data_IF_099015416603
#
_entry.id   IF_099015416603
#
_cell.length_a   1.000
_cell.length_b   1.000
_cell.length_c   1.000
_cell.angle_alpha   90.00
_cell.angle_beta   90.00
_cell.angle_gamma   90.00
#
_symmetry.space_group_name_H-M   'P 1'
#
loop_
_entity.id
_entity.type
_entity.pdbx_description
1 polymer ?
#
# COMPACT_ATOMS: atom_id res chain seq x y z
N UNK A 1 14.62 -3.69 -16.91
CA UNK A 1 14.58 -4.47 -15.95
C UNK A 1 15.22 -3.41 -15.12
N UNK A 2 14.70 -2.29 -14.41
CA UNK A 2 15.80 -2.14 -13.40
C UNK A 2 15.14 -2.85 -12.23
N UNK A 3 16.40 -3.28 -11.33
CA UNK A 3 16.15 -3.95 -10.62
C UNK A 3 17.34 -3.27 -8.88
N UNK A 4 16.27 -3.06 -7.63
CA UNK A 4 16.96 -2.42 -6.67
C UNK A 4 16.86 -3.73 -5.51
N UNK A 5 17.90 -3.14 -4.61
CA UNK A 5 18.34 -3.95 -3.54
C UNK A 5 18.27 -3.35 -2.07
N UNK A 6 17.69 -3.96 -1.38
CA UNK A 6 17.85 -3.45 0.11
C UNK A 6 18.18 -4.98 1.00
N UNK A 7 19.03 -5.02 1.54
CA UNK A 7 19.76 -5.59 2.89
C UNK A 7 19.73 -4.60 4.18
N UNK A 8 18.66 -5.74 4.88
CA UNK A 8 18.12 -5.80 6.39
C UNK A 8 18.80 -6.85 7.34
N UNK A 9 18.78 -6.20 8.70
CA UNK A 9 19.19 -7.43 9.70
C UNK A 9 18.32 -6.96 11.02
N UNK A 10 18.15 -8.12 11.41
CA UNK A 10 17.37 -7.40 13.15
C UNK A 10 17.00 -8.42 14.00
N UNK A 11 16.79 -8.34 15.15
CA UNK A 11 16.17 -9.53 15.94
C UNK A 11 14.40 -8.93 16.29
N UNK A 12 13.51 -9.75 16.09
CA UNK A 12 12.31 -9.49 16.36
C UNK A 12 12.26 -9.67 18.06
N UNK A 13 10.83 -9.26 18.43
CA UNK A 13 10.50 -9.22 20.37
C UNK A 13 10.56 -10.76 20.55
N UNK A 14 10.81 -12.00 19.76
CA UNK A 14 10.76 -13.44 20.29
C UNK A 14 12.43 -13.74 20.40
N UNK A 15 13.50 -12.59 19.72
CA UNK A 15 14.68 -12.78 19.76
C UNK A 15 15.11 -14.30 18.54
N UNK A 16 14.20 -13.86 17.70
CA UNK A 16 14.60 -14.49 16.15
C UNK A 16 14.92 -13.81 15.39
N UNK A 17 16.58 -13.64 15.40
CA UNK A 17 17.19 -13.17 14.43
C UNK A 17 16.74 -13.10 12.59
N UNK A 18 16.66 -12.20 12.23
CA UNK A 18 16.23 -12.00 10.99
C UNK A 18 16.72 -11.74 9.84
N UNK A 19 17.07 -12.10 8.56
CA UNK A 19 17.85 -11.43 7.44
C UNK A 19 16.89 -11.23 6.75
N UNK A 20 16.41 -9.96 5.69
CA UNK A 20 15.73 -10.08 4.48
C UNK A 20 16.84 -9.43 3.74
N UNK A 21 16.41 -10.04 2.24
CA UNK A 21 16.93 -9.30 1.15
C UNK A 21 15.65 -8.88 0.53
N UNK A 22 15.72 -7.83 0.35
CA UNK A 22 14.86 -7.09 -0.44
C UNK A 22 14.95 -6.72 -2.36
N UNK A 23 14.28 -7.32 -3.01
CA UNK A 23 14.09 -7.48 -4.92
C UNK A 23 12.84 -6.53 -4.63
N UNK A 24 13.36 -5.04 -5.35
CA UNK A 24 12.17 -4.31 -6.37
C UNK A 24 12.41 -4.51 -7.74
N UNK A 25 11.35 -4.68 -8.35
CA UNK A 25 11.03 -5.22 -9.92
C UNK A 25 9.95 -4.94 -10.38
N UNK A 26 10.54 -3.67 -11.58
CA UNK A 26 9.05 -3.34 -12.36
C UNK A 26 8.35 -4.51 -13.26
N UNK A 27 7.38 -4.78 -12.90
CA UNK A 27 6.75 -5.91 -13.70
C UNK A 27 5.35 -5.35 -15.17
N UNK A 28 5.18 -5.64 -15.86
CA UNK A 28 4.31 -5.27 -16.94
C UNK A 28 3.29 -5.75 -16.59
N UNK A 29 2.98 -6.78 -15.45
CA UNK A 29 1.32 -7.62 -15.65
C UNK A 29 1.27 -6.54 -13.49
N UNK A 30 1.92 -6.07 -12.50
CA UNK A 30 2.10 -5.72 -11.60
C UNK A 30 3.00 -4.41 -11.25
N UNK A 31 2.67 -3.50 -11.73
CA UNK A 31 3.46 -2.12 -11.97
C UNK A 31 4.60 -2.02 -11.35
N UNK A 32 4.83 -2.89 -10.17
CA UNK A 32 6.39 -3.11 -9.03
C UNK A 32 5.97 -4.60 -8.57
N UNK A 33 7.01 -4.81 -7.82
CA UNK A 33 7.12 -6.35 -7.48
C UNK A 33 8.05 -6.17 -6.25
N UNK A 34 8.01 -6.03 -4.84
CA UNK A 34 8.71 -6.25 -3.73
C UNK A 34 8.47 -8.11 -3.13
N UNK A 35 9.79 -8.44 -3.39
CA UNK A 35 9.72 -10.09 -2.77
C UNK A 35 11.03 -10.12 -1.82
N UNK A 36 10.37 -10.50 -0.69
CA UNK A 36 11.35 -10.76 0.68
C UNK A 36 11.59 -12.20 0.38
N UNK A 37 13.28 -12.24 0.41
CA UNK A 37 13.79 -13.80 0.23
C UNK A 37 13.73 -14.74 1.48
N UNK A 38 13.69 -14.60 2.50
CA UNK A 38 12.93 -14.69 3.88
C UNK A 38 11.65 -15.14 4.10
N UNK A 39 10.99 -14.10 3.40
CA UNK A 39 9.55 -14.51 3.80
C UNK A 39 8.32 -15.77 3.35
N UNK A 40 7.76 -15.96 4.22
CA UNK A 40 7.42 -17.64 4.19
C UNK A 40 5.46 -16.91 4.32
N UNK A 41 5.24 -15.93 3.95
CA UNK A 41 3.55 -15.92 4.38
C UNK A 41 3.34 -15.90 2.70
N UNK A 42 2.06 -15.92 2.69
CA UNK A 42 1.42 -15.54 0.98
C UNK A 42 1.39 -14.00 0.64
N UNK A 43 1.48 -14.02 -0.93
CA UNK A 43 1.75 -12.83 -1.45
C UNK A 43 0.43 -11.63 -0.94
N UNK A 44 0.85 -10.14 -0.61
CA UNK A 44 0.25 -9.01 -0.72
C UNK A 44 -0.43 -8.50 -2.02
N UNK A 45 -1.33 -7.85 -1.91
CA UNK A 45 -1.43 -6.80 -2.69
C UNK A 45 -1.98 -5.49 -2.23
N UNK A 46 -0.83 -4.86 -2.91
CA UNK A 46 -1.05 -2.90 -2.28
C UNK A 46 -1.38 -2.42 -3.53
N UNK A 47 -2.82 -1.60 -3.14
CA UNK A 47 -3.42 -1.06 -4.36
C UNK A 47 -2.87 0.47 -3.59
N UNK A 48 -2.32 1.16 -4.45
CA UNK A 48 -1.53 2.79 -4.46
C UNK A 48 -2.50 3.94 -5.11
N UNK A 49 -2.43 4.46 -4.85
CA UNK A 49 -3.00 6.29 -5.79
C UNK A 49 -2.38 6.60 -6.84
N UNK A 50 -1.11 6.88 -6.55
CA UNK A 50 -0.55 7.02 -8.14
C UNK A 50 0.83 6.82 -7.61
N UNK A 51 1.57 6.80 -8.81
CA UNK A 51 3.05 6.79 -8.68
C UNK A 51 3.84 8.15 -8.12
N UNK A 52 4.75 8.24 -6.88
CA UNK A 52 5.72 9.37 -7.00
C UNK A 52 5.77 10.55 -8.04
N UNK A 53 6.13 11.92 -7.94
CA UNK A 53 6.23 12.53 -9.43
C UNK A 53 7.92 12.35 -10.01
N UNK A 54 8.65 11.26 -9.31
CA UNK A 54 9.73 11.03 -9.93
C UNK A 54 10.01 9.80 -10.90
N UNK A 55 8.37 9.52 -10.58
CA UNK A 55 8.23 7.80 -11.05
C UNK A 55 9.42 7.00 -10.20
N UNK A 56 9.68 6.83 -9.09
CA UNK A 56 10.84 6.74 -9.12
C UNK A 56 10.63 5.46 -8.11
N UNK A 57 11.39 4.32 -8.78
CA UNK A 57 12.14 2.85 -8.73
C UNK A 57 13.06 2.94 -7.87
N UNK A 58 12.59 3.50 -6.36
CA UNK A 58 13.79 3.83 -5.50
C UNK A 58 13.73 2.96 -3.95
N UNK A 59 14.29 1.88 -3.20
CA UNK A 59 14.28 1.45 -2.12
C UNK A 59 14.22 2.67 -1.06
N UNK A 60 14.39 4.01 -1.32
CA UNK A 60 14.28 5.34 -0.38
C UNK A 60 12.88 5.79 -0.08
N UNK A 61 12.29 5.32 -1.57
CA UNK A 61 11.01 6.01 -1.59
C UNK A 61 10.08 5.58 0.04
N UNK A 62 9.25 6.48 0.79
CA UNK A 62 8.82 6.34 1.75
C UNK A 62 7.87 5.13 2.09
N UNK A 63 6.99 4.75 0.90
CA UNK A 63 6.04 3.63 0.88
C UNK A 63 6.56 2.38 0.65
N UNK A 64 7.43 2.27 0.09
CA UNK A 64 8.40 1.12 -0.22
C UNK A 64 9.21 0.66 0.73
N UNK A 65 9.74 1.66 1.40
CA UNK A 65 10.24 1.80 2.61
C UNK A 65 9.28 0.85 4.03
N UNK A 66 7.70 1.80 3.99
CA UNK A 66 6.74 1.33 4.98
C UNK A 66 6.23 -0.21 4.46
N UNK A 67 6.21 -0.61 3.76
CA UNK A 67 5.92 -1.74 3.11
C UNK A 67 6.61 -2.37 3.46
N UNK A 68 7.94 -2.05 3.44
CA UNK A 68 8.96 -3.37 3.86
C UNK A 68 8.80 -3.51 5.34
N UNK A 69 9.34 -2.25 5.96
CA UNK A 69 9.05 -2.08 7.34
C UNK A 69 7.86 -3.10 7.58
N UNK A 70 6.77 -3.46 7.51
CA UNK A 70 5.57 -3.79 7.86
C UNK A 70 5.75 -5.26 7.49
N UNK A 71 6.33 -5.97 6.20
CA UNK A 71 6.47 -7.38 6.12
C UNK A 71 8.00 -7.75 7.42
N UNK A 72 8.61 -7.40 7.60
CA UNK A 72 9.20 -7.30 8.26
C UNK A 72 9.02 -7.12 9.56
N UNK A 73 7.96 -6.95 10.12
CA UNK A 73 7.41 -6.64 11.46
C UNK A 73 7.99 -5.46 12.19
N UNK A 74 8.60 -4.66 11.69
CA UNK A 74 9.88 -3.53 12.04
C UNK A 74 8.74 -2.02 12.08
N UNK A 75 8.09 -1.91 11.52
CA UNK A 75 6.99 -0.62 11.67
C UNK A 75 6.51 -0.44 12.30
N UNK A 76 7.47 1.10 13.50
CA UNK A 76 6.97 1.45 13.95
C UNK A 76 5.78 1.93 14.80
N UNK A 77 5.03 2.54 13.13
CA UNK A 77 3.65 2.81 13.37
C UNK A 77 2.49 1.98 13.24
N UNK A 78 3.05 1.00 12.58
CA UNK A 78 1.91 -0.04 12.55
C UNK A 78 2.05 -1.23 13.88
N UNK A 79 0.94 -1.87 14.20
CA UNK A 79 1.31 -2.90 15.33
C UNK A 79 1.05 -3.87 14.89
N UNK A 80 1.87 -4.65 14.85
CA UNK A 80 1.99 -6.20 14.74
C UNK A 80 1.33 -7.03 15.14
N UNK A 81 0.48 -6.96 15.45
CA UNK A 81 -0.69 -7.72 16.18
C UNK A 81 -1.83 -8.22 15.30
N UNK A 82 -1.66 -6.29 14.44
CA UNK A 82 -3.01 -6.23 13.57
C UNK A 82 -1.98 -6.04 12.19
N UNK A 83 -1.40 -6.47 11.94
CA UNK A 83 -0.38 -6.30 10.87
C UNK A 83 -0.20 -7.63 9.78
N UNK A 84 -1.45 -8.77 10.22
CA UNK A 84 -1.34 -9.75 9.70
C UNK A 84 -1.09 -10.10 8.13
N UNK A 85 -1.57 -8.95 7.39
CA UNK A 85 -1.80 -9.38 5.72
C UNK A 85 -0.72 -8.94 5.06
N UNK A 86 0.40 -8.26 5.99
CA UNK A 86 2.03 -7.86 5.25
C UNK A 86 2.89 -8.66 6.01
N UNK A 87 2.72 -8.76 7.11
CA UNK A 87 3.42 -9.46 8.19
C UNK A 87 4.13 -11.14 7.88
N UNK A 88 4.92 -11.00 7.40
CA UNK A 88 5.78 -12.05 6.84
C UNK A 88 5.58 -12.27 5.38
N UNK A 89 4.79 -11.64 4.94
CA UNK A 89 4.75 -11.62 3.29
C UNK A 89 5.72 -11.93 2.61
N UNK A 90 6.09 -13.22 1.38
CA UNK A 90 6.63 -13.22 0.68
C UNK A 90 7.30 -12.34 -0.29
N UNK A 91 5.95 -11.66 -0.52
CA UNK A 91 5.84 -11.12 -2.17
C UNK A 91 5.00 -9.31 -1.38
N UNK A 92 4.82 -8.59 -1.70
CA UNK A 92 4.28 -7.47 -2.74
C UNK A 92 4.05 -6.96 -3.83
N UNK A 93 2.98 -6.89 -4.33
CA UNK A 93 2.62 -6.65 -5.55
C UNK A 93 2.19 -5.62 -6.00
N UNK A 94 2.85 -4.23 -6.31
CA UNK A 94 2.03 -2.60 -6.13
C UNK A 94 1.24 -2.75 -7.48
N UNK A 95 0.17 -2.20 -7.38
CA UNK A 95 -0.80 -1.67 -8.33
C UNK A 95 -0.94 -0.36 -8.19
N UNK A 96 -0.84 1.25 -8.73
CA UNK A 96 -1.39 2.35 -8.26
C UNK A 96 -2.83 2.28 -9.42
N UNK A 97 -3.62 2.84 -8.89
CA UNK A 97 -4.76 3.74 -9.27
C UNK A 97 -5.36 4.32 -10.63
N UNK A 98 -3.88 5.08 -11.07
CA UNK A 98 -3.17 5.90 -12.23
C UNK A 98 -1.64 5.46 -12.57
N UNK A 99 -2.11 5.51 -13.95
CA UNK A 99 -0.39 5.01 -14.32
C UNK A 99 0.41 5.73 -14.63
N UNK A 100 -0.08 7.70 -14.83
CA UNK A 100 1.12 8.52 -14.95
C UNK A 100 0.69 9.69 -13.81
N UNK A 101 1.84 10.33 -13.38
CA UNK A 101 1.55 11.99 -13.01
C UNK A 101 2.52 12.45 -13.82
N UNK A 102 1.65 13.31 -14.63
CA UNK A 102 2.80 14.37 -15.36
C UNK A 102 3.94 14.85 -14.86
N UNK A 103 5.02 14.90 -15.13
CA UNK A 103 6.50 15.42 -14.32
C UNK A 103 6.39 17.10 -14.26
N UNK A 104 6.44 17.97 -13.35
CA UNK A 104 5.71 19.19 -13.26
C UNK A 104 4.32 20.03 -13.56
N UNK A 105 3.43 18.97 -14.30
CA UNK A 105 2.29 19.29 -14.26
C UNK A 105 1.45 19.11 -13.57
N UNK A 106 0.79 20.64 -12.80
CA UNK A 106 -0.70 20.21 -12.04
C UNK A 106 -1.89 19.81 -12.37
N UNK A 107 -1.54 19.05 -13.48
CA UNK A 107 -2.32 17.96 -14.57
C UNK A 107 -2.03 16.90 -13.83
N UNK A 108 -2.55 15.89 -13.02
CA UNK A 108 -3.02 14.49 -13.20
C UNK A 108 -3.55 14.46 -14.52
N UNK A 109 -2.98 13.56 -15.34
CA UNK A 109 -3.82 12.64 -16.19
C UNK A 109 -5.33 11.97 -15.55
N UNK A 110 -6.31 12.72 -15.68
CA UNK A 110 -7.27 12.02 -15.17
C UNK A 110 -8.19 11.13 -15.80
N UNK A 111 -7.47 10.36 -17.02
CA UNK A 111 -8.21 9.56 -17.94
C UNK A 111 -8.44 7.74 -16.78
N UNK A 112 -9.18 7.29 -17.29
CA UNK A 112 -9.95 5.80 -16.78
C UNK A 112 -8.75 5.10 -17.20
N UNK A 113 -8.28 4.80 -16.38
CA UNK A 113 -6.42 3.56 -16.72
C UNK A 113 -6.90 2.01 -16.75
N UNK A 114 -7.73 1.84 -17.74
CA UNK A 114 -8.33 0.72 -18.67
C UNK A 114 -7.08 -0.47 -18.19
N UNK A 115 -5.67 0.29 -18.30
CA UNK A 115 -4.27 -0.53 -17.98
C UNK A 115 -4.04 -1.55 -16.08
N UNK A 116 -4.16 -0.37 -15.66
CA UNK A 116 -4.79 -0.60 -14.28
C UNK A 116 -5.75 -1.46 -13.82
N UNK A 117 -6.72 -1.35 -14.46
CA UNK A 117 -7.90 -2.12 -14.03
C UNK A 117 -7.39 -3.78 -14.43
N UNK A 118 -7.16 -4.20 -15.64
CA UNK A 118 -6.86 -5.34 -16.32
C UNK A 118 -5.68 -5.89 -15.74
N UNK A 119 -4.67 -5.20 -15.04
CA UNK A 119 -3.70 -5.43 -14.49
C UNK A 119 -4.41 -6.42 -12.92
N UNK A 120 -5.19 -5.26 -12.22
CA UNK A 120 -5.98 -5.79 -11.14
C UNK A 120 -6.59 -7.66 -11.21
N UNK A 121 -7.55 -6.96 -12.39
CA UNK A 121 -8.37 -8.74 -13.10
C UNK A 121 -7.32 -9.81 -12.83
N UNK A 122 -5.98 -9.29 -13.48
CA UNK A 122 -4.99 -10.76 -13.52
C UNK A 122 -4.52 -10.67 -12.75
N UNK A 123 -4.64 -10.09 -11.64
CA UNK A 123 -3.39 -10.10 -9.95
C UNK A 123 -4.59 -10.90 -9.42
N UNK A 124 -5.36 -10.76 -9.54
CA UNK A 124 -7.22 -11.25 -8.62
C UNK A 124 -7.48 -12.71 -8.95
N UNK A 125 -7.01 -13.17 -10.41
CA UNK A 125 -7.36 -14.31 -11.02
C UNK A 125 -6.28 -15.53 -10.44
N UNK A 126 -4.78 -14.59 -10.34
CA UNK A 126 -3.15 -15.55 -10.09
C UNK A 126 -3.18 -15.66 -8.56
N UNK A 127 -3.97 -14.95 -7.98
CA UNK A 127 -3.62 -15.08 -6.31
C UNK A 127 -4.97 -14.67 -5.78
N UNK A 128 -5.78 -15.81 -5.24
CA UNK A 128 -7.47 -15.47 -5.16
C UNK A 128 -7.72 -15.52 -3.92
N UNK A 129 -6.84 -15.96 -3.21
CA UNK A 129 -6.65 -15.70 -1.29
C UNK A 129 -5.92 -14.50 -1.14
N UNK A 130 -5.28 -13.64 -1.95
CA UNK A 130 -3.80 -12.47 -1.24
C UNK A 130 -4.47 -11.66 -0.45
N UNK A 131 -4.71 -11.27 0.57
CA UNK A 131 -4.82 -10.09 1.47
C UNK A 131 -4.61 -9.10 0.38
N UNK A 132 -5.80 -7.84 0.60
CA UNK A 132 -5.59 -6.52 -0.90
C UNK A 132 -5.66 -5.44 0.42
N UNK A 133 -4.44 -4.89 0.53
CA UNK A 133 -3.91 -3.59 1.50
C UNK A 133 -4.46 -2.02 0.13
N UNK A 134 -5.49 -1.84 0.34
CA UNK A 134 -5.92 -0.44 -0.36
C UNK A 134 -5.16 0.33 0.61
N UNK A 135 -3.83 1.06 0.13
CA UNK A 135 -3.21 2.23 0.17
C UNK A 135 -3.72 3.77 -0.30
N UNK A 136 -5.26 3.79 -1.29
CA UNK A 136 -5.39 5.05 -1.72
C UNK A 136 -6.49 5.36 -0.49
N UNK A 137 -7.06 6.76 -0.08
CA UNK A 137 -7.65 7.20 0.99
C UNK A 137 -8.46 7.62 0.41
N UNK A 138 -9.58 8.23 1.53
CA UNK A 138 -11.32 8.58 0.71
C UNK A 138 -10.88 10.22 -0.22
N UNK A 139 -11.72 10.22 -0.91
CA UNK A 139 -11.62 11.30 -2.55
C UNK A 139 -11.03 12.93 -1.94
N UNK A 140 -10.28 13.07 -2.94
CA UNK A 140 -9.50 14.87 -2.58
C UNK A 140 -10.58 15.48 -3.28
N UNK A 141 -10.26 16.66 -2.72
CA UNK A 141 -11.36 17.86 -2.71
C UNK A 141 -11.65 18.77 -3.76
N UNK A 142 -10.78 18.33 -5.12
CA UNK A 142 -10.99 19.27 -6.32
C UNK A 142 -11.93 18.48 -7.35
N UNK A 143 -13.04 18.80 -8.10
CA UNK A 143 -13.74 19.04 -8.34
C UNK A 143 -14.09 18.12 -9.62
N UNK A 144 -13.13 18.73 -10.74
CA UNK A 144 -12.68 17.67 -12.03
C UNK A 144 -12.04 16.27 -11.61
N UNK A 145 -11.04 16.26 -10.57
CA UNK A 145 -10.58 14.85 -10.10
C UNK A 145 -11.26 13.88 -9.87
N UNK A 146 -12.16 15.03 -8.85
CA UNK A 146 -13.62 13.91 -8.05
C UNK A 146 -14.26 12.92 -9.20
N UNK A 147 -14.59 13.20 -10.27
CA UNK A 147 -15.17 12.37 -11.21
C UNK A 147 -14.37 10.76 -11.59
N UNK A 148 -13.46 11.47 -11.81
CA UNK A 148 -12.16 10.00 -12.58
C UNK A 148 -12.28 9.15 -11.21
N UNK A 149 -11.70 10.15 -10.50
CA UNK A 149 -11.20 9.01 -9.26
C UNK A 149 -12.43 8.40 -8.51
N UNK A 150 -13.69 9.41 -8.26
CA UNK A 150 -14.99 8.07 -8.39
C UNK A 150 -14.90 7.28 -9.43
N UNK A 151 -14.72 7.34 -10.37
CA UNK A 151 -15.38 6.68 -11.63
C UNK A 151 -13.78 4.94 -11.65
N UNK A 152 -12.84 5.65 -10.96
CA UNK A 152 -11.69 4.48 -11.00
C UNK A 152 -11.64 3.48 -9.97
N UNK A 153 -12.11 4.67 -8.47
CA UNK A 153 -12.37 3.76 -7.19
C UNK A 153 -12.73 2.97 -7.63
N UNK A 154 -14.87 3.31 -8.16
CA UNK A 154 -16.11 2.27 -8.58
C UNK A 154 -15.69 1.27 -9.25
N UNK A 155 -15.35 1.85 -9.92
CA UNK A 155 -14.35 0.47 -10.77
C UNK A 155 -13.87 -0.68 -9.78
N UNK A 156 -12.57 -0.33 -9.05
CA UNK A 156 -12.00 -1.22 -7.77
C UNK A 156 -12.59 -1.95 -7.39
N UNK A 157 -13.69 -0.55 -6.48
CA UNK A 157 -14.47 -1.63 -5.34
C UNK A 157 -15.52 -2.30 -5.88
N UNK A 158 -15.85 -2.30 -7.16
CA UNK A 158 -16.68 -3.90 -7.93
C UNK A 158 -16.10 -4.89 -8.21
N UNK A 159 -14.20 -4.94 -7.74
CA UNK A 159 -13.53 -6.57 -8.59
C UNK A 159 -13.38 -6.99 -6.96
N UNK A 160 -13.45 -5.69 -6.01
CA UNK A 160 -12.89 -6.13 -4.92
C UNK A 160 -13.82 -6.43 -3.69
N UNK A 161 -14.95 -6.39 -4.43
CA UNK A 161 -16.59 -6.33 -3.57
C UNK A 161 -16.81 -8.02 -2.73
N UNK A 162 -16.04 -9.53 -3.22
CA UNK A 162 -15.70 -10.51 -2.79
C UNK A 162 -14.62 -10.45 -2.17
N UNK A 163 -13.28 -9.53 -1.85
CA UNK A 163 -12.01 -10.28 -1.69
C UNK A 163 -11.97 -9.47 0.00
N UNK A 164 -10.86 -9.74 0.76
CA UNK A 164 -10.46 -9.52 1.86
C UNK A 164 -9.52 -8.25 1.65
N UNK A 165 -9.85 -7.20 2.08
CA UNK A 165 -9.64 -5.71 1.58
C UNK A 165 -9.30 -5.01 3.25
N UNK A 166 -7.99 -4.72 3.55
CA UNK A 166 -7.75 -3.97 4.50
C UNK A 166 -7.31 -2.20 4.34
N UNK A 167 -7.45 -1.59 5.23
CA UNK A 167 -6.64 -0.40 5.57
C UNK A 167 -6.56 0.31 6.74
N UNK A 168 -5.36 1.44 6.61
CA UNK A 168 -4.96 1.35 7.73
C UNK A 168 -5.85 2.61 8.13
N UNK A 169 -6.19 2.19 9.23
CA UNK A 169 -6.92 2.92 10.83
C UNK A 169 -6.08 3.15 11.34
N UNK A 170 -6.45 4.35 12.53
CA UNK A 170 -6.02 4.75 13.94
C UNK A 170 -7.14 4.27 14.84
N UNK A 171 -6.33 2.98 15.79
CA UNK A 171 -7.48 2.33 17.10
C UNK A 171 -7.55 3.39 17.82
N UNK A 172 -9.19 3.64 17.99
CA UNK A 172 -9.61 4.75 18.98
C UNK A 172 -9.78 5.87 18.86
N UNK A 173 -9.59 6.65 16.95
CA UNK A 173 -10.33 7.80 16.90
C UNK A 173 -11.67 7.96 17.23
N UNK A 174 -12.22 8.95 17.99
CA UNK A 174 -13.50 9.38 17.95
C UNK A 174 -13.92 10.01 16.75
N UNK A 175 -13.39 10.14 15.39
CA UNK A 175 -13.91 10.58 14.42
C UNK A 175 -14.79 9.49 13.90
N UNK A 176 -15.71 9.58 13.17
CA UNK A 176 -16.96 8.22 12.85
C UNK A 176 -16.32 7.96 11.84
N UNK A 177 -15.27 7.97 10.83
CA UNK A 177 -14.98 7.73 9.89
C UNK A 177 -13.66 7.00 10.47
N UNK A 178 -12.56 7.62 11.20
CA UNK A 178 -11.38 6.78 11.48
C UNK A 178 -10.34 6.73 10.67
N UNK A 179 -10.47 6.21 9.50
CA UNK A 179 -10.04 6.12 8.18
C UNK A 179 -8.94 7.21 7.39
N UNK A 180 -8.15 7.37 7.40
CA UNK A 180 -6.98 8.36 6.91
C UNK A 180 -7.03 8.38 5.44
N UNK A 181 -6.94 10.03 5.43
CA UNK A 181 -6.93 10.03 3.77
C UNK A 181 -5.90 9.66 3.02
N UNK A 182 -5.64 9.27 1.76
CA UNK A 182 -4.42 8.60 0.87
C UNK A 182 -2.58 8.99 0.73
N UNK A 183 -3.01 9.81 1.86
CA UNK A 183 -1.47 9.52 2.30
C UNK A 183 -0.92 9.21 3.49
N UNK A 184 -1.73 7.91 3.92
CA UNK A 184 -1.77 7.37 4.92
C UNK A 184 -0.58 6.57 5.04
N UNK A 185 0.08 6.42 3.97
CA UNK A 185 1.31 5.55 3.82
C UNK A 185 2.43 6.53 3.78
N UNK A 186 2.11 7.76 3.59
CA UNK A 186 3.65 8.78 3.30
C UNK A 186 3.91 9.36 5.10
N UNK A 187 5.00 9.66 4.93
CA UNK A 187 5.57 10.42 6.08
C UNK A 187 5.11 10.79 6.38
N UNK A 188 4.29 11.74 5.87
CA UNK A 188 3.91 13.37 6.17
C UNK A 188 2.53 12.87 6.31
N UNK A 189 1.76 12.02 6.22
CA UNK A 189 0.21 11.34 6.70
C UNK A 189 0.91 10.69 8.30
N UNK A 190 1.17 9.77 7.71
CA UNK A 190 1.89 8.93 8.77
C UNK A 190 2.06 9.79 9.87
N UNK A 191 2.65 10.80 10.11
CA UNK A 191 3.37 11.79 11.36
C UNK A 191 1.75 12.76 11.40
N UNK A 192 1.31 13.42 10.49
CA UNK A 192 0.08 14.06 10.87
C UNK A 192 -1.16 13.15 11.49
N UNK A 193 -1.19 12.03 11.03
CA UNK A 193 -2.34 11.16 11.87
C UNK A 193 -1.78 11.15 13.60
N UNK A 194 -0.37 10.75 13.79
CA UNK A 194 -0.34 10.51 15.16
C UNK A 194 0.20 11.45 15.92
N UNK A 195 0.33 12.63 15.45
CA UNK A 195 0.95 14.02 15.56
C UNK A 195 -0.02 14.62 17.15
N UNK A 196 -0.89 14.40 17.74
CA UNK A 196 -1.99 14.77 19.22
C UNK A 196 -1.96 13.24 19.88
N UNK A 197 -1.51 11.97 19.18
CA UNK A 197 -2.42 10.83 20.05
C UNK A 197 -0.96 10.55 20.85
N UNK A 198 -1.44 9.58 21.96
CA UNK A 198 -0.05 9.04 23.14
C UNK A 198 0.51 8.92 22.47
N UNK A 199 1.95 8.81 23.18
CA UNK A 199 2.98 8.46 22.40
C UNK A 199 2.99 6.49 22.54
N UNK A 200 3.89 6.27 21.34
CA UNK A 200 3.55 4.59 21.68
C UNK A 200 2.16 4.20 20.43
N UNK A 201 1.45 5.30 20.24
CA UNK A 201 0.31 5.02 19.22
C UNK A 201 0.41 4.16 17.97
N UNK A 202 -0.03 2.76 17.73
CA UNK A 202 0.30 2.97 16.83
C UNK A 202 -1.34 2.43 15.63
N UNK A 203 -0.87 2.35 14.59
CA UNK A 203 -2.08 2.25 13.43
C UNK A 203 -2.44 0.63 13.36
N UNK A 204 -3.34 0.29 12.73
CA UNK A 204 -4.08 -0.84 12.35
C UNK A 204 -4.32 -1.45 11.43
N UNK A 205 -3.92 -2.67 10.72
CA UNK A 205 -4.76 -2.86 9.12
C UNK A 205 -6.09 -3.11 9.18
N UNK A 206 -6.97 -2.84 9.11
CA UNK A 206 -8.25 -2.82 9.48
C UNK A 206 -8.99 -3.73 8.47
N UNK A 207 -9.47 -4.67 8.89
CA UNK A 207 -10.54 -5.43 7.57
C UNK A 207 -11.69 -4.05 7.22
N UNK A 208 -12.11 -4.23 5.95
CA UNK A 208 -13.14 -3.76 5.53
C UNK A 208 -13.90 -4.25 4.22
N UNK A 209 -15.13 -3.69 4.10
CA UNK A 209 -15.91 -4.16 3.17
C UNK A 209 -15.79 -3.01 2.35
N UNK A 210 -15.36 -3.45 0.57
CA UNK A 210 -15.01 -2.07 -0.06
C UNK A 210 -16.84 -1.73 -0.56
N UNK A 211 -16.71 0.02 -0.26
CA UNK A 211 -17.93 -0.03 0.12
C UNK A 211 -18.36 1.65 -1.16
#
# INVERSE_FOLDING_TARGET
MEISKLLRQGILEDGITWSSELLIERFHRYRYRIDNTHGTGEPAIFIGLNPSLAGSFRASDPTVKALTQAMLGTCRFLDPAHSAPLLHARTVLLINLFTFVEPNAHNIDYSLDQHAVAELETVLTEFPHAPIVCGWGKENNSPESREVWHQQISEFIRRLADRSCYRLELPYSHVPDGSLDARSWSPRGINSALRNLPSGTRMVLARFTPQ
#
